data_IF_620330748941
#
_entry.id   IF_620330748941
#
_cell.length_a   1.000
_cell.length_b   1.000
_cell.length_c   1.000
_cell.angle_alpha   90.00
_cell.angle_beta   90.00
_cell.angle_gamma   90.00
#
_symmetry.space_group_name_H-M   'P 1'
#
loop_
_entity.id
_entity.type
_entity.pdbx_description
1 polymer ?
#
# COMPACT_ATOMS: atom_id res chain seq x y z
N UNK A 1 -10.98 57.01 9.44
CA UNK A 1 -10.02 56.50 10.47
C UNK A 1 -10.25 55.86 10.64
N UNK A 2 -11.94 54.73 10.68
CA UNK A 2 -11.82 53.51 11.27
C UNK A 2 -11.92 52.60 9.80
N UNK A 3 -12.02 52.87 8.53
CA UNK A 3 -11.91 51.95 7.63
C UNK A 3 -10.49 51.37 6.85
N UNK A 4 -9.74 52.57 7.28
CA UNK A 4 -8.13 52.34 7.19
C UNK A 4 -8.05 51.23 8.31
N UNK A 5 -8.20 50.95 9.27
CA UNK A 5 -7.70 50.72 10.42
C UNK A 5 -8.52 49.30 10.53
N UNK A 6 -9.54 49.00 10.09
CA UNK A 6 -10.23 47.73 9.26
C UNK A 6 -9.39 46.92 8.08
N UNK A 7 -8.99 47.72 6.80
CA UNK A 7 -8.08 47.10 5.50
C UNK A 7 -6.80 46.87 6.68
N UNK A 8 -6.04 47.31 8.26
CA UNK A 8 -4.91 47.23 8.32
C UNK A 8 -5.50 45.67 9.42
N UNK A 9 -6.57 45.78 9.73
CA UNK A 9 -6.76 44.25 10.42
C UNK A 9 -6.29 43.15 9.34
N UNK A 10 -7.15 42.97 8.33
CA UNK A 10 -7.65 42.00 7.23
C UNK A 10 -6.36 41.87 6.84
N UNK A 11 -5.43 42.75 6.57
CA UNK A 11 -4.30 42.81 5.85
C UNK A 11 -3.27 41.78 7.17
N UNK A 12 -3.42 41.66 8.44
CA UNK A 12 -2.48 40.65 9.60
C UNK A 12 -2.79 38.99 9.16
N UNK A 13 -4.04 39.47 8.61
CA UNK A 13 -4.64 37.78 9.02
C UNK A 13 -3.53 37.23 7.44
N UNK A 14 -3.19 37.89 6.43
CA UNK A 14 -3.13 37.30 5.18
C UNK A 14 -0.99 36.70 5.73
N UNK A 15 -0.90 37.29 6.84
CA UNK A 15 0.80 36.84 6.86
C UNK A 15 1.20 36.11 8.40
N UNK A 16 -0.24 35.43 8.32
CA UNK A 16 0.00 34.51 9.35
C UNK A 16 0.02 32.47 8.73
N UNK A 17 -0.24 32.75 7.90
CA UNK A 17 0.45 31.37 6.97
C UNK A 17 1.54 31.26 6.66
N UNK A 18 2.75 31.20 7.66
CA UNK A 18 4.12 30.51 7.35
C UNK A 18 4.27 29.14 7.42
N UNK A 19 4.06 27.97 6.32
CA UNK A 19 4.02 26.99 5.99
C UNK A 19 5.54 26.61 6.38
N UNK A 20 6.02 26.39 7.64
CA UNK A 20 7.33 26.60 8.18
C UNK A 20 7.46 24.79 8.19
N UNK A 21 7.96 24.21 7.06
CA UNK A 21 7.61 22.77 7.29
C UNK A 21 9.02 22.65 7.41
N UNK A 22 8.86 22.25 9.17
CA UNK A 22 10.41 22.05 9.94
C UNK A 22 10.51 20.38 9.48
N UNK A 23 10.07 19.90 8.33
CA UNK A 23 10.65 18.21 8.40
C UNK A 23 12.04 18.00 8.04
N UNK A 24 12.49 17.27 8.72
CA UNK A 24 14.12 17.15 8.64
C UNK A 24 14.25 16.21 7.31
N UNK A 25 15.40 16.94 6.26
CA UNK A 25 15.81 15.93 5.11
C UNK A 25 16.07 14.92 5.31
N UNK A 26 15.40 13.88 4.73
CA UNK A 26 16.28 12.91 4.61
C UNK A 26 16.32 12.04 3.33
N UNK A 27 16.57 13.07 2.61
CA UNK A 27 16.96 12.20 0.76
C UNK A 27 18.26 11.34 1.15
N UNK A 28 19.18 11.82 2.09
CA UNK A 28 20.13 10.78 2.13
C UNK A 28 19.88 9.52 2.12
N UNK A 29 18.99 9.32 3.16
CA UNK A 29 19.08 7.86 3.58
C UNK A 29 18.55 6.87 3.02
N UNK A 30 19.40 6.30 2.59
CA UNK A 30 19.07 4.78 1.68
C UNK A 30 18.08 4.21 2.22
N UNK A 31 16.78 3.96 1.56
CA UNK A 31 15.37 2.84 1.39
C UNK A 31 15.14 2.68 0.32
N UNK A 32 15.45 1.21 0.11
CA UNK A 32 14.92 -0.21 -1.12
C UNK A 32 13.76 -0.75 -0.90
N UNK A 33 12.63 -0.28 -1.58
CA UNK A 33 11.36 -0.76 -1.20
C UNK A 33 10.72 -1.16 -2.86
N UNK A 34 10.60 -2.65 -2.78
CA UNK A 34 9.89 -2.97 -3.92
C UNK A 34 8.40 -3.45 -3.25
N UNK A 35 7.63 -3.11 -4.29
CA UNK A 35 5.88 -3.63 -3.96
C UNK A 35 5.30 -4.93 -4.64
N UNK A 36 5.38 -6.30 -4.43
CA UNK A 36 4.67 -6.69 -4.75
C UNK A 36 3.46 -6.76 -5.21
N UNK A 37 2.96 -7.44 -6.57
CA UNK A 37 1.33 -7.38 -6.95
C UNK A 37 0.69 -8.60 -6.75
N UNK A 38 0.51 -8.87 -5.35
CA UNK A 38 -0.17 -10.30 -4.97
C UNK A 38 -1.31 -10.43 -5.99
N UNK A 39 -1.84 -9.35 -5.77
CA UNK A 39 -3.39 -9.26 -6.71
C UNK A 39 -3.40 -9.39 -8.01
N UNK A 40 -2.10 -9.09 -8.81
CA UNK A 40 -1.47 -9.54 -10.15
C UNK A 40 -1.74 -11.36 -10.30
N UNK A 41 -1.11 -11.97 -9.23
CA UNK A 41 -0.85 -13.24 -9.22
C UNK A 41 -1.32 -14.14 -8.96
N UNK A 42 -2.80 -13.16 -8.09
CA UNK A 42 -4.03 -14.03 -7.90
C UNK A 42 -5.12 -13.90 -8.97
N UNK A 43 -5.49 -13.04 -9.63
CA UNK A 43 -6.20 -13.15 -10.94
C UNK A 43 -5.35 -13.73 -11.96
N UNK A 44 -4.13 -14.13 -12.15
CA UNK A 44 -3.46 -14.84 -13.07
C UNK A 44 -3.77 -16.21 -13.03
N UNK A 45 -4.43 -16.91 -12.25
CA UNK A 45 -4.63 -18.35 -11.76
C UNK A 45 -5.66 -18.58 -12.71
N UNK A 46 -5.16 -20.19 -13.23
CA UNK A 46 -6.44 -20.19 -13.98
C UNK A 46 -7.08 -21.09 -13.31
N UNK A 47 -8.73 -20.61 -14.01
CA UNK A 47 -9.69 -21.11 -13.20
C UNK A 47 -10.37 -22.37 -13.17
N UNK A 48 -9.78 -23.40 -14.52
CA UNK A 48 -9.86 -24.80 -14.96
C UNK A 48 -8.86 -25.33 -14.01
N UNK A 49 -7.62 -24.65 -13.25
CA UNK A 49 -6.76 -25.38 -12.29
C UNK A 49 -6.55 -24.84 -11.57
N UNK A 50 -6.82 -24.21 -10.81
CA UNK A 50 -7.39 -23.46 -9.02
C UNK A 50 -6.01 -23.99 -7.99
N UNK A 51 -6.18 -25.35 -8.08
CA UNK A 51 -5.40 -25.86 -6.69
C UNK A 51 -3.98 -25.73 -7.14
N UNK A 52 -3.49 -25.71 -8.34
CA UNK A 52 -2.11 -25.66 -8.63
C UNK A 52 -1.82 -24.20 -8.45
N UNK A 53 -2.87 -23.22 -9.43
CA UNK A 53 -2.24 -21.85 -9.00
C UNK A 53 -2.10 -21.24 -7.87
N UNK A 54 -2.86 -21.92 -7.41
CA UNK A 54 -2.72 -21.27 -5.30
C UNK A 54 -1.52 -21.78 -4.61
N UNK A 55 -0.97 -22.79 -5.18
CA UNK A 55 0.05 -24.11 -4.71
C UNK A 55 1.29 -22.94 -4.96
N UNK A 56 0.97 -22.10 -6.22
CA UNK A 56 2.36 -22.33 -6.83
C UNK A 56 2.16 -20.35 -5.82
N UNK A 57 0.89 -19.50 -5.87
CA UNK A 57 0.42 -18.45 -5.17
C UNK A 57 1.81 -18.49 -3.98
N UNK A 58 1.05 -19.57 -2.93
CA UNK A 58 1.34 -19.25 -1.68
C UNK A 58 2.53 -19.81 -1.33
N UNK A 59 3.60 -20.52 -2.63
CA UNK A 59 4.93 -20.22 -2.28
C UNK A 59 5.63 -19.06 -2.31
N UNK A 60 5.08 -18.65 -3.56
CA UNK A 60 5.75 -16.78 -3.56
C UNK A 60 5.04 -15.70 -2.18
N UNK A 61 3.96 -16.26 -1.90
CA UNK A 61 3.60 -15.06 -0.68
C UNK A 61 2.55 -16.27 0.01
N UNK A 62 3.66 -16.61 1.29
CA UNK A 62 3.52 -17.55 2.34
C UNK A 62 2.33 -16.83 3.16
N UNK A 63 2.22 -15.52 3.79
CA UNK A 63 1.64 -14.52 4.94
C UNK A 63 0.23 -14.58 4.00
N UNK A 64 0.61 -13.79 3.08
CA UNK A 64 -0.40 -13.21 2.31
C UNK A 64 -1.41 -13.99 1.90
N UNK A 65 -1.38 -14.91 1.18
CA UNK A 65 -2.33 -16.20 0.40
C UNK A 65 -3.23 -16.44 1.93
N UNK A 66 -2.88 -17.36 2.63
CA UNK A 66 -3.75 -18.31 3.96
C UNK A 66 -4.53 -16.97 4.42
N UNK A 67 -4.26 -15.47 4.73
CA UNK A 67 -5.08 -14.36 5.22
C UNK A 67 -5.88 -14.18 4.03
N UNK A 68 -5.37 -13.59 2.78
CA UNK A 68 -6.48 -13.47 1.73
C UNK A 68 -7.87 -14.12 1.77
N UNK A 69 -6.96 -15.60 1.19
CA UNK A 69 -8.02 -16.59 1.53
C UNK A 69 -9.01 -16.49 2.47
N UNK A 70 -8.68 -16.92 4.08
CA UNK A 70 -9.66 -17.17 4.76
C UNK A 70 -10.61 -15.23 5.26
N UNK A 71 -9.49 -14.26 5.48
CA UNK A 71 -10.31 -13.00 6.30
C UNK A 71 -10.61 -12.02 5.60
N UNK A 72 -10.42 -12.37 3.75
CA UNK A 72 -10.82 -11.59 2.45
C UNK A 72 -11.69 -12.23 2.06
N UNK A 73 -11.71 -13.47 1.55
CA UNK A 73 -12.44 -14.15 0.45
C UNK A 73 -13.78 -14.97 1.51
N UNK A 74 -13.20 -15.44 2.90
CA UNK A 74 -13.99 -16.21 3.88
C UNK A 74 -14.15 -17.84 3.53
N UNK A 75 -13.24 -18.36 3.13
CA UNK A 75 -13.10 -19.28 2.32
C UNK A 75 -12.62 -20.44 3.31
N UNK A 76 -12.99 -21.61 3.32
CA UNK A 76 -12.56 -23.07 4.26
C UNK A 76 -12.25 -23.79 3.15
N UNK A 77 -11.10 -24.85 3.77
CA UNK A 77 -10.59 -26.27 2.76
C UNK A 77 -11.85 -27.15 2.15
N UNK A 78 -13.22 -26.65 2.64
CA UNK A 78 -14.12 -27.60 1.85
C UNK A 78 -14.74 -26.78 0.24
N UNK A 79 -14.37 -25.17 0.69
CA UNK A 79 -15.61 -24.43 -0.47
C UNK A 79 -14.14 -23.71 -1.08
N UNK A 80 -13.12 -23.46 -0.51
CA UNK A 80 -11.70 -23.36 -1.68
C UNK A 80 -11.85 -23.00 -3.12
N UNK A 81 -12.05 -24.24 -3.88
CA UNK A 81 -12.01 -23.93 -5.70
C UNK A 81 -13.29 -22.79 -5.81
N UNK A 82 -13.93 -23.93 -5.29
CA UNK A 82 -15.12 -22.93 -5.63
C UNK A 82 -15.49 -21.55 -5.52
N UNK A 83 -15.11 -20.91 -3.79
CA UNK A 83 -15.13 -19.77 -3.38
C UNK A 83 -14.07 -18.90 -4.15
N UNK A 84 -12.64 -19.50 -4.43
CA UNK A 84 -11.43 -18.74 -5.41
C UNK A 84 -12.40 -18.39 -6.90
N UNK A 85 -12.86 -20.06 -7.34
CA UNK A 85 -13.26 -19.29 -8.90
C UNK A 85 -14.42 -18.56 -9.05
N UNK A 86 -15.41 -18.65 -7.92
CA UNK A 86 -16.22 -17.86 -7.78
C UNK A 86 -16.10 -16.21 -7.79
N UNK A 87 -14.90 -16.15 -7.10
CA UNK A 87 -13.98 -14.53 -6.35
C UNK A 87 -13.94 -13.89 -8.17
N UNK A 88 -12.70 -14.82 -8.67
CA UNK A 88 -12.26 -14.82 -9.84
C UNK A 88 -13.33 -14.50 -10.90
N UNK A 89 -13.96 -15.20 -11.18
CA UNK A 89 -15.10 -14.78 -12.46
C UNK A 89 -16.25 -13.62 -11.90
N UNK A 90 -16.10 -13.24 -10.65
CA UNK A 90 -17.33 -11.95 -10.49
C UNK A 90 -16.46 -10.80 -10.89
N UNK A 91 -15.37 -10.71 -10.17
CA UNK A 91 -14.32 -9.81 -10.11
C UNK A 91 -13.54 -9.48 -11.07
N UNK A 92 -13.63 -10.18 -12.23
CA UNK A 92 -12.41 -10.08 -13.67
C UNK A 92 -12.63 -8.85 -14.08
N UNK A 93 -13.53 -7.87 -14.09
CA UNK A 93 -14.35 -6.72 -15.23
C UNK A 93 -13.70 -5.81 -14.13
N UNK A 94 -13.71 -5.63 -12.42
CA UNK A 94 -13.32 -4.74 -11.77
C UNK A 94 -11.66 -5.16 -11.99
N UNK A 95 -11.22 -5.78 -11.74
CA UNK A 95 -9.81 -6.15 -11.26
C UNK A 95 -9.82 -5.63 -13.08
N UNK A 96 -9.73 -5.50 -14.13
CA UNK A 96 -9.32 -5.00 -15.18
C UNK A 96 -9.09 -3.70 -15.23
N UNK A 97 -10.32 -2.55 -14.15
CA UNK A 97 -10.05 -1.73 -13.95
C UNK A 97 -8.73 -1.31 -13.32
N UNK A 98 -8.66 -1.91 -12.18
CA UNK A 98 -8.12 -1.73 -11.27
C UNK A 98 -6.35 -2.08 -12.24
N UNK A 99 -6.18 -2.55 -12.75
CA UNK A 99 -5.17 -2.76 -13.59
C UNK A 99 -4.62 -1.81 -14.51
N UNK A 100 -5.81 -1.55 -14.73
CA UNK A 100 -5.25 -0.26 -15.76
C UNK A 100 -5.24 1.22 -15.01
N UNK A 101 -5.85 1.40 -13.77
CA UNK A 101 -5.55 2.72 -13.01
C UNK A 101 -4.46 2.47 -12.43
N UNK A 102 -4.02 1.44 -11.65
CA UNK A 102 -2.97 0.90 -10.77
C UNK A 102 -1.37 0.09 -11.95
N UNK A 103 -1.20 0.42 -13.18
CA UNK A 103 -0.22 -0.03 -14.06
C UNK A 103 0.86 -0.11 -13.62
N UNK A 104 1.28 1.03 -12.90
CA UNK A 104 2.58 1.03 -11.90
C UNK A 104 2.49 0.63 -10.43
N UNK A 105 3.65 0.51 -9.82
CA UNK A 105 3.68 1.04 -8.47
C UNK A 105 4.48 1.90 -7.99
N UNK A 106 5.65 2.36 -8.77
CA UNK A 106 6.41 3.29 -8.61
C UNK A 106 6.13 4.62 -7.41
N UNK A 107 4.93 5.56 -8.09
CA UNK A 107 4.40 6.05 -7.05
C UNK A 107 4.27 5.61 -6.04
N UNK A 108 3.81 4.87 -5.39
CA UNK A 108 3.26 4.03 -4.04
C UNK A 108 4.89 3.88 -3.60
N UNK A 109 5.93 2.97 -4.10
CA UNK A 109 7.02 2.76 -3.64
C UNK A 109 7.82 4.11 -3.76
N UNK A 110 7.86 5.56 -4.03
CA UNK A 110 8.48 6.59 -3.83
C UNK A 110 7.91 7.25 -2.43
N UNK A 111 6.39 6.81 -2.46
CA UNK A 111 5.90 7.10 -1.13
C UNK A 111 6.16 6.51 -0.20
N UNK A 112 6.30 5.57 0.34
CA UNK A 112 6.80 4.37 0.76
C UNK A 112 7.95 4.54 1.12
N UNK A 113 8.90 4.75 0.39
CA UNK A 113 10.09 4.65 0.38
C UNK A 113 10.43 6.48 1.28
N UNK A 114 9.77 7.30 0.93
CA UNK A 114 9.92 8.78 1.83
C UNK A 114 9.23 8.20 3.28
N UNK A 115 8.38 7.33 3.35
CA UNK A 115 7.56 7.28 4.76
C UNK A 115 8.43 6.39 5.68
N UNK A 116 9.43 5.43 5.09
CA UNK A 116 10.04 4.97 5.80
C UNK A 116 11.88 5.12 5.58
N UNK A 117 12.52 6.60 5.18
CA UNK A 117 13.03 7.02 5.70
C UNK A 117 12.90 7.83 6.90
N UNK A 118 11.93 8.25 6.89
CA UNK A 118 11.23 9.13 8.07
C UNK A 118 11.32 8.30 9.14
N UNK A 119 10.91 6.80 8.86
CA UNK A 119 10.87 6.44 10.32
C UNK A 119 12.57 5.68 10.77
N UNK A 120 13.10 5.25 9.60
CA UNK A 120 14.91 5.62 10.08
C UNK A 120 15.41 6.36 10.45
N UNK A 121 15.27 7.74 10.23
CA UNK A 121 15.69 9.21 10.72
C UNK A 121 15.25 9.34 12.27
N UNK A 122 13.90 9.18 12.59
CA UNK A 122 13.17 9.21 14.14
C UNK A 122 13.84 7.94 14.83
N UNK A 123 13.52 6.74 14.21
CA UNK A 123 13.91 5.34 14.86
C UNK A 123 14.93 4.70 14.40
N UNK A 124 16.19 4.91 14.95
CA UNK A 124 17.60 4.93 13.77
C UNK A 124 17.91 2.98 14.44
N UNK A 125 17.23 3.08 15.52
CA UNK A 125 17.50 1.27 15.94
C UNK A 125 16.16 0.51 15.26
N UNK A 126 15.27 0.78 14.63
CA UNK A 126 14.27 0.18 14.25
C UNK A 126 14.68 -0.98 13.08
N UNK A 127 14.74 -2.15 13.13
CA UNK A 127 15.34 -3.45 12.33
C UNK A 127 14.01 -3.20 11.12
N UNK A 128 13.98 -2.76 10.01
CA UNK A 128 13.06 -3.11 8.84
C UNK A 128 13.55 -4.71 8.44
N UNK A 129 12.96 -5.65 8.93
CA UNK A 129 13.19 -6.95 8.51
C UNK A 129 13.45 -6.92 6.83
N UNK A 130 14.57 -7.71 6.24
CA UNK A 130 15.09 -7.06 5.12
C UNK A 130 13.63 -7.83 4.01
N UNK A 131 12.60 -8.37 4.51
CA UNK A 131 11.24 -7.93 3.72
C UNK A 131 10.02 -7.19 4.65
N UNK A 132 10.67 -5.82 4.01
CA UNK A 132 9.65 -4.42 5.41
C UNK A 132 7.64 -4.94 4.66
N UNK A 133 7.60 -6.36 4.02
CA UNK A 133 6.25 -6.88 3.85
C UNK A 133 5.29 -6.65 4.87
N UNK A 134 5.89 -6.77 6.20
CA UNK A 134 5.13 -7.46 7.45
C UNK A 134 5.85 -6.56 8.90
N UNK A 135 5.55 -5.47 8.87
CA UNK A 135 5.83 -4.71 10.34
C UNK A 135 4.73 -5.62 11.32
N UNK A 136 5.25 -6.86 11.87
CA UNK A 136 4.68 -7.62 13.21
C UNK A 136 5.65 -6.46 14.43
N UNK A 137 4.52 -5.46 15.11
CA UNK A 137 4.18 -5.29 16.17
C UNK A 137 4.47 -6.21 16.99
N UNK A 138 5.69 -6.42 18.21
CA UNK A 138 6.12 -7.41 18.98
C UNK A 138 4.88 -7.00 19.74
#
# INVERSE_FOLDING_TARGET
MKKTIFILIISSFLFSCKSNNNAPDVSNINVDIKLERFDRDFFAIDTNNILPGLNQLNAKYQIATPIFLQFVLGVDSANMINGVKNFLSLSNGLYDTVNTVFKTTDGLEKDFKKAFQYVKYYFPTYQCSKNCNYCRTG
#
